data_IF_728601301411
#
_entry.id   IF_728601301411
#
_cell.length_a   1.000
_cell.length_b   1.000
_cell.length_c   1.000
_cell.angle_alpha   90.00
_cell.angle_beta   90.00
_cell.angle_gamma   90.00
#
_symmetry.space_group_name_H-M   'P 1'
#
loop_
_entity.id
_entity.type
_entity.pdbx_description
1 polymer ?
#
# COMPACT_ATOMS: atom_id res chain seq x y z
N UNK A 1 -15.06 5.76 -23.36
CA UNK A 1 -14.72 5.58 -22.06
C UNK A 1 -15.19 6.60 -21.07
N UNK A 2 -16.01 6.17 -20.12
CA UNK A 2 -16.26 7.15 -18.97
C UNK A 2 -14.96 7.94 -18.36
N UNK A 3 -14.50 8.93 -18.75
CA UNK A 3 -13.71 9.97 -18.28
C UNK A 3 -14.17 10.33 -16.89
N UNK A 4 -13.64 10.68 -15.97
CA UNK A 4 -14.26 10.52 -14.22
C UNK A 4 -13.55 11.65 -14.11
N UNK A 5 -14.92 12.62 -13.70
CA UNK A 5 -14.17 13.50 -12.20
C UNK A 5 -14.19 13.71 -11.15
N UNK A 6 -12.92 14.20 -10.22
CA UNK A 6 -13.09 14.34 -8.34
C UNK A 6 -12.30 15.34 -8.62
N UNK A 7 -13.04 15.91 -7.26
CA UNK A 7 -12.83 17.07 -6.93
C UNK A 7 -11.98 18.25 -8.36
N UNK A 8 -12.65 18.39 -9.22
CA UNK A 8 -11.92 19.18 -10.35
C UNK A 8 -10.81 18.40 -11.29
N UNK A 9 -10.03 17.48 -10.86
CA UNK A 9 -9.40 16.61 -11.31
C UNK A 9 -10.05 15.86 -12.73
N UNK A 10 -9.12 15.07 -13.83
CA UNK A 10 -10.12 14.31 -14.68
C UNK A 10 -9.35 12.91 -14.55
N UNK A 11 -9.97 12.53 -14.96
CA UNK A 11 -9.33 10.85 -14.39
C UNK A 11 -9.84 9.70 -15.78
N UNK A 12 -8.75 9.03 -16.37
CA UNK A 12 -9.19 7.72 -17.55
C UNK A 12 -9.06 6.33 -16.40
N UNK A 13 -9.24 5.41 -17.05
CA UNK A 13 -9.09 3.91 -16.17
C UNK A 13 -7.78 3.34 -16.59
N UNK A 14 -6.86 3.09 -15.11
CA UNK A 14 -5.91 2.40 -15.70
C UNK A 14 -5.64 1.25 -15.29
N UNK A 15 -6.29 0.58 -14.23
CA UNK A 15 -6.53 -0.75 -14.06
C UNK A 15 -8.23 -0.94 -13.50
N UNK A 16 -8.54 -2.28 -14.10
CA UNK A 16 -10.06 -2.39 -13.98
C UNK A 16 -9.95 -3.13 -13.25
N UNK A 17 -11.19 -3.83 -12.38
CA UNK A 17 -11.50 -4.28 -11.09
C UNK A 17 -10.58 -5.87 -11.64
N UNK A 18 -11.37 -5.96 -12.58
CA UNK A 18 -10.52 -7.84 -13.02
C UNK A 18 -9.31 -7.68 -13.21
N UNK A 19 -8.66 -7.13 -13.41
CA UNK A 19 -7.36 -7.01 -13.63
C UNK A 19 -6.38 -6.85 -12.31
N UNK A 20 -7.21 -6.17 -11.32
CA UNK A 20 -6.66 -5.67 -9.69
C UNK A 20 -6.85 -7.14 -8.85
N UNK A 21 -8.58 -7.85 -8.92
CA UNK A 21 -8.60 -9.53 -8.47
C UNK A 21 -7.75 -10.17 -9.21
N UNK A 22 -7.45 -10.26 -10.36
CA UNK A 22 -6.34 -11.55 -10.57
C UNK A 22 -5.15 -11.36 -10.37
N UNK A 23 -4.91 -9.80 -10.16
CA UNK A 23 -3.14 -9.87 -9.31
C UNK A 23 -3.07 -9.79 -7.65
N UNK A 24 -4.61 -9.73 -7.24
CA UNK A 24 -4.36 -10.32 -5.82
C UNK A 24 -4.32 -11.39 -5.93
N UNK A 25 -5.05 -12.35 -6.88
CA UNK A 25 -5.01 -13.70 -6.71
C UNK A 25 -3.33 -14.41 -6.90
N UNK A 26 -2.53 -13.58 -7.69
CA UNK A 26 -1.28 -14.10 -8.08
C UNK A 26 -0.47 -13.65 -6.66
N UNK A 27 -0.47 -12.82 -5.96
CA UNK A 27 -0.13 -11.80 -4.79
C UNK A 27 -0.58 -13.15 -3.57
N UNK A 28 -1.28 -13.86 -3.72
CA UNK A 28 -1.92 -14.54 -2.83
C UNK A 28 -1.12 -16.32 -2.91
N UNK A 29 -0.99 -15.96 -4.03
CA UNK A 29 -0.29 -17.67 -4.19
C UNK A 29 1.45 -17.00 -3.84
N UNK A 30 1.77 -16.53 -4.09
CA UNK A 30 2.88 -15.85 -3.96
C UNK A 30 3.41 -15.80 -2.13
N UNK A 31 2.45 -15.34 -1.37
CA UNK A 31 2.66 -15.12 0.25
C UNK A 31 2.35 -16.25 0.53
N UNK A 32 1.13 -17.03 0.36
CA UNK A 32 0.76 -18.56 0.56
C UNK A 32 2.17 -19.07 0.36
N UNK A 33 2.76 -19.27 -0.96
CA UNK A 33 4.14 -19.96 -0.86
C UNK A 33 5.53 -20.11 0.23
N UNK A 34 5.33 -18.40 0.39
CA UNK A 34 6.39 -17.95 1.00
C UNK A 34 6.20 -18.24 2.46
N UNK A 35 4.45 -18.44 2.89
CA UNK A 35 4.38 -18.37 4.58
C UNK A 35 3.68 -19.87 4.86
N UNK A 36 3.92 -20.80 4.34
CA UNK A 36 3.43 -21.95 4.14
C UNK A 36 2.90 -22.26 5.92
N UNK A 37 4.10 -22.37 6.85
CA UNK A 37 3.71 -22.67 8.30
C UNK A 37 3.26 -21.97 9.47
N UNK A 38 3.90 -20.40 8.79
CA UNK A 38 4.31 -19.33 10.09
C UNK A 38 3.51 -18.40 9.24
N UNK A 39 2.47 -17.81 9.45
CA UNK A 39 1.83 -16.14 8.50
C UNK A 39 2.45 -15.49 9.59
N UNK A 40 2.93 -14.13 8.44
CA UNK A 40 3.19 -13.14 9.49
C UNK A 40 1.96 -12.73 9.93
N UNK A 41 2.10 -11.40 11.02
CA UNK A 41 1.17 -10.54 11.60
C UNK A 41 1.28 -9.81 9.93
N UNK A 42 -0.19 -9.43 9.47
CA UNK A 42 -1.18 -8.25 8.44
C UNK A 42 -1.02 -7.14 9.39
N UNK A 43 0.17 -6.25 8.93
CA UNK A 43 -0.17 -4.90 9.79
C UNK A 43 -0.60 -3.83 8.61
N UNK A 44 -1.47 -3.52 8.33
CA UNK A 44 -2.57 -2.37 6.96
C UNK A 44 -2.05 -0.84 7.35
N UNK A 45 -1.43 -0.51 6.26
CA UNK A 45 -0.91 0.85 6.54
C UNK A 45 -2.55 1.77 6.09
N UNK A 46 -3.11 2.30 7.05
CA UNK A 46 -4.18 3.26 7.19
C UNK A 46 -4.04 4.59 6.06
N UNK A 47 -4.91 5.04 5.71
CA UNK A 47 -5.85 4.54 4.97
C UNK A 47 -6.25 3.49 3.52
N UNK A 48 -5.45 3.78 2.76
CA UNK A 48 -5.44 3.60 1.24
C UNK A 48 -5.44 2.15 1.43
N UNK A 49 -4.61 1.34 1.55
CA UNK A 49 -4.28 -0.29 1.60
C UNK A 49 -5.03 -1.00 2.41
N UNK A 50 -6.31 -0.36 3.06
CA UNK A 50 -7.70 -1.33 3.28
C UNK A 50 -8.62 -2.07 2.59
N UNK A 51 -9.12 -1.30 1.52
CA UNK A 51 -9.39 -1.85 0.77
C UNK A 51 -9.03 -2.90 0.06
N UNK A 52 -7.36 -2.94 -0.59
CA UNK A 52 -6.82 -3.92 -1.10
C UNK A 52 -6.41 -4.88 -0.02
N UNK A 53 -6.55 -4.61 1.40
CA UNK A 53 -6.02 -5.89 2.28
C UNK A 53 -7.21 -6.43 2.25
N UNK A 54 -8.39 -6.17 2.49
CA UNK A 54 -9.50 -6.79 2.67
C UNK A 54 -9.81 -7.72 1.28
N UNK A 55 -9.63 -7.43 -0.04
CA UNK A 55 -9.58 -8.38 -0.70
C UNK A 55 -8.27 -9.36 -0.79
N UNK A 56 -7.40 -9.24 -0.42
CA UNK A 56 -5.76 -10.14 -0.10
C UNK A 56 -6.24 -11.17 0.51
N UNK A 57 -6.98 -10.70 2.22
CA UNK A 57 -7.34 -11.48 2.97
C UNK A 57 -8.19 -12.64 2.71
N UNK A 58 -9.04 -12.47 1.66
CA UNK A 58 -9.60 -13.44 1.44
C UNK A 58 -9.06 -14.45 0.76
N UNK A 59 -8.06 -14.35 0.41
CA UNK A 59 -7.78 -15.41 -0.48
C UNK A 59 -6.23 -16.18 -0.08
N UNK A 60 -5.88 -15.49 1.43
CA UNK A 60 -4.65 -16.64 2.15
C UNK A 60 -5.18 -17.47 2.61
N UNK A 61 -6.15 -18.01 2.79
CA UNK A 61 -6.70 -19.49 3.30
C UNK A 61 -5.89 -20.11 4.57
N UNK A 62 -5.82 -18.91 4.94
CA UNK A 62 -4.92 -18.96 6.77
C UNK A 62 -5.51 -18.55 8.06
N UNK A 63 -4.86 -19.07 9.18
CA UNK A 63 -5.73 -18.37 10.18
C UNK A 63 -4.45 -16.97 10.72
N UNK A 64 -5.20 -15.75 10.32
CA UNK A 64 -4.00 -14.62 9.75
C UNK A 64 -4.68 -13.51 11.27
N UNK A 65 -3.62 -13.26 11.49
CA UNK A 65 -3.68 -12.02 12.69
C UNK A 65 -3.71 -10.73 11.63
N UNK A 66 -4.45 -9.69 12.07
CA UNK A 66 -4.31 -8.46 11.28
C UNK A 66 -4.29 -7.68 12.32
N UNK A 67 -3.55 -6.01 12.20
CA UNK A 67 -3.50 -5.03 12.76
C UNK A 67 -3.81 -4.07 11.86
N UNK A 68 -3.40 -2.95 12.78
CA UNK A 68 -3.72 -1.56 11.82
C UNK A 68 -2.38 -0.92 11.87
N UNK A 69 -1.87 -0.16 11.31
CA UNK A 69 -0.70 0.87 11.27
C UNK A 69 -1.22 2.59 10.72
N UNK A 70 -1.20 3.86 11.26
CA UNK A 70 -1.42 4.83 10.76
C UNK A 70 -0.31 5.64 10.78
N UNK A 71 0.28 6.40 9.88
CA UNK A 71 1.04 7.48 9.67
C UNK A 71 0.56 8.66 9.01
N UNK A 72 1.42 9.60 9.26
CA UNK A 72 0.77 11.17 8.49
C UNK A 72 2.38 11.58 7.76
N UNK A 73 1.96 11.68 6.78
CA UNK A 73 3.48 12.20 5.86
C UNK A 73 2.93 14.06 6.38
N UNK A 74 3.82 14.80 6.66
CA UNK A 74 3.86 16.25 7.28
C UNK A 74 4.88 17.19 5.92
N UNK A 75 4.15 18.01 5.52
CA UNK A 75 4.98 18.61 4.50
C UNK A 75 5.11 20.16 5.24
N UNK A 76 6.37 20.14 6.20
CA UNK A 76 7.17 21.07 6.92
C UNK A 76 8.33 22.19 6.16
N UNK A 77 8.08 23.18 7.05
CA UNK A 77 8.55 24.20 5.97
C UNK A 77 10.21 24.09 5.84
N UNK A 78 10.89 22.81 6.11
CA UNK A 78 12.88 22.66 6.10
C UNK A 78 12.95 21.29 5.52
N UNK A 79 11.50 21.17 3.61
CA UNK A 79 12.73 19.94 2.87
C UNK A 79 12.94 18.42 4.29
N UNK A 80 12.14 18.38 4.95
CA UNK A 80 12.19 17.24 5.32
C UNK A 80 10.73 16.73 5.44
N UNK A 81 10.55 15.22 4.78
CA UNK A 81 9.46 14.26 4.46
C UNK A 81 9.23 13.72 5.96
N UNK A 82 8.85 14.13 6.84
CA UNK A 82 8.78 13.59 8.34
C UNK A 82 7.56 13.06 8.43
N UNK A 83 7.79 11.77 8.47
CA UNK A 83 6.48 10.63 8.51
C UNK A 83 6.56 10.65 10.48
N UNK A 84 4.98 10.73 10.12
CA UNK A 84 4.86 10.84 11.84
C UNK A 84 3.86 9.39 12.38
N UNK A 85 3.93 8.67 13.63
CA UNK A 85 3.18 7.63 13.75
C UNK A 85 1.84 8.53 14.46
N UNK A 86 0.82 8.10 14.17
CA UNK A 86 -0.52 8.44 14.71
C UNK A 86 -1.21 6.91 15.42
N UNK A 87 -0.60 5.86 15.01
CA UNK A 87 -1.03 4.74 15.69
C UNK A 87 0.12 3.50 15.52
N UNK A 88 0.64 2.76 16.29
CA UNK A 88 1.34 1.43 15.93
C UNK A 88 1.20 0.66 17.17
N UNK A 89 1.10 -0.47 17.20
CA UNK A 89 0.62 -1.20 18.38
C UNK A 89 1.64 -2.19 18.53
N UNK A 90 2.39 -1.73 18.88
CA UNK A 90 3.68 -1.68 19.43
C UNK A 90 3.98 -3.16 20.35
N UNK A 91 3.15 -3.64 21.25
CA UNK A 91 2.95 -4.79 22.16
C UNK A 91 2.79 -6.07 20.87
N UNK A 92 2.14 -5.97 19.97
CA UNK A 92 1.03 -6.78 18.98
C UNK A 92 2.69 -7.20 17.72
N UNK A 93 3.36 -6.31 17.82
CA UNK A 93 4.42 -6.35 16.57
C UNK A 93 5.79 -7.00 17.52
N UNK A 94 5.91 -6.44 18.45
CA UNK A 94 7.36 -7.29 19.26
C UNK A 94 7.52 -8.74 19.11
N UNK A 95 9.02 -8.96 18.55
CA UNK A 95 9.18 -10.20 18.52
C UNK A 95 8.56 -10.94 17.32
N UNK A 96 7.71 -10.71 16.29
CA UNK A 96 7.01 -11.20 15.54
C UNK A 96 8.00 -10.80 14.35
N UNK A 97 7.22 -11.89 13.08
CA UNK A 97 7.37 -11.44 11.54
C UNK A 97 5.87 -10.50 11.23
N UNK A 98 6.35 -9.60 10.76
CA UNK A 98 5.17 -8.62 9.81
C UNK A 98 5.17 -8.37 8.23
N UNK A 99 4.41 -8.93 7.88
CA UNK A 99 3.92 -8.55 6.68
C UNK A 99 3.07 -6.93 6.28
N UNK A 100 3.96 -5.97 6.00
CA UNK A 100 3.24 -4.34 6.03
C UNK A 100 2.18 -4.86 4.41
N UNK A 101 0.88 -4.19 4.25
CA UNK A 101 0.11 -4.51 3.18
C UNK A 101 0.25 -2.13 3.04
N UNK A 102 0.32 -2.17 1.81
CA UNK A 102 0.03 -1.00 1.61
C UNK A 102 -0.53 -0.86 -0.15
N UNK A 103 -1.38 0.24 -0.11
CA UNK A 103 -2.22 0.96 -1.41
C UNK A 103 -0.88 0.75 -2.58
N UNK A 104 -0.27 1.61 -2.23
CA UNK A 104 0.73 2.21 -3.22
C UNK A 104 2.31 2.94 -2.87
N UNK A 105 3.26 2.00 -2.93
CA UNK A 105 4.67 2.64 -2.84
C UNK A 105 5.19 3.33 -3.55
N UNK A 106 5.53 4.81 -3.71
CA UNK A 106 5.70 5.93 -4.35
C UNK A 106 7.02 6.16 -3.91
N UNK A 107 7.76 7.35 -3.81
CA UNK A 107 8.96 7.73 -3.10
C UNK A 107 9.15 6.54 -2.14
N UNK A 108 9.04 5.73 -1.37
CA UNK A 108 9.09 4.78 -0.27
C UNK A 108 9.22 5.53 1.29
N UNK A 109 9.32 6.51 1.21
CA UNK A 109 9.78 6.85 2.60
C UNK A 109 8.78 6.85 4.18
N UNK A 110 7.26 6.33 3.52
CA UNK A 110 6.22 5.36 4.60
C UNK A 110 6.82 4.30 4.64
N UNK A 111 7.50 3.55 3.75
CA UNK A 111 7.64 2.09 3.60
C UNK A 111 9.03 2.13 4.72
N UNK A 112 9.69 2.50 4.33
CA UNK A 112 11.13 3.16 4.97
C UNK A 112 11.00 3.59 6.42
N UNK A 113 10.57 4.25 6.90
CA UNK A 113 10.11 4.76 7.99
C UNK A 113 9.47 3.80 8.81
N UNK A 114 8.48 2.89 8.32
CA UNK A 114 7.49 1.67 9.24
C UNK A 114 8.78 1.11 9.42
N UNK A 115 10.06 0.32 8.23
CA UNK A 115 10.80 -0.78 8.62
C UNK A 115 11.66 -0.25 9.35
N UNK A 116 12.29 1.21 9.93
CA UNK A 116 12.93 1.62 10.58
C UNK A 116 12.23 1.08 12.06
N UNK A 117 11.23 2.23 12.09
CA UNK A 117 10.20 1.85 13.73
C UNK A 117 10.07 0.52 14.17
N UNK A 118 9.74 -0.37 13.21
CA UNK A 118 9.11 -1.92 13.75
C UNK A 118 10.09 -2.45 14.39
N UNK A 119 11.67 -2.33 12.94
CA UNK A 119 12.38 -3.22 13.22
C UNK A 119 13.35 -2.53 14.92
N UNK A 120 12.99 -0.91 15.36
CA UNK A 120 13.46 -0.67 16.62
C UNK A 120 12.62 -1.19 17.51
N UNK A 121 11.84 -1.58 17.52
CA UNK A 121 10.55 -1.84 18.45
C UNK A 121 10.55 -3.52 18.19
N UNK A 122 11.35 -4.40 17.90
CA UNK A 122 12.28 -6.01 18.15
C UNK A 122 11.03 -6.75 17.16
N UNK A 123 10.98 -6.25 16.13
CA UNK A 123 10.26 -6.94 14.62
C UNK A 123 11.18 -7.49 14.24
N UNK A 124 11.02 -9.11 14.04
CA UNK A 124 12.04 -9.97 13.51
C UNK A 124 12.08 -10.20 12.51
N UNK A 125 11.23 -9.65 11.16
CA UNK A 125 11.26 -9.84 9.83
C UNK A 125 10.43 -8.80 9.73
N UNK A 126 10.36 -8.02 8.49
CA UNK A 126 9.72 -7.11 8.08
C UNK A 126 9.76 -7.04 6.60
N UNK A 127 8.27 -8.02 5.82
CA UNK A 127 8.18 -7.94 4.45
C UNK A 127 6.57 -6.87 3.89
N UNK A 128 6.76 -7.11 2.78
CA UNK A 128 5.66 -5.68 2.47
C UNK A 128 5.36 -6.35 1.22
N UNK A 129 3.84 -5.97 0.94
CA UNK A 129 3.36 -6.65 -0.33
C UNK A 129 2.75 -4.87 -0.64
N UNK A 130 2.54 -4.58 -2.04
CA UNK A 130 2.17 -3.59 -2.32
C UNK A 130 1.08 -3.76 -3.40
N UNK A 131 -0.11 -3.12 -3.32
CA UNK A 131 -0.57 -2.91 -5.35
C UNK A 131 0.01 -2.28 -6.04
N UNK A 132 0.69 -1.00 -6.10
CA UNK A 132 1.02 -0.24 -7.30
C UNK A 132 2.29 0.25 -6.07
N UNK A 133 3.51 0.00 -7.28
CA UNK A 133 4.63 0.03 -6.76
C UNK A 133 5.27 1.49 -8.52
N UNK A 134 6.09 2.44 -8.03
CA UNK A 134 6.38 3.44 -8.66
C UNK A 134 7.76 3.22 -8.69
N UNK A 135 8.70 2.63 -9.66
CA UNK A 135 10.05 2.94 -9.47
C UNK A 135 10.85 3.38 -9.61
N UNK A 136 10.78 4.56 -10.65
CA UNK A 136 10.87 6.11 -10.77
C UNK A 136 11.51 6.63 -9.95
N UNK A 137 10.01 6.80 -8.71
CA UNK A 137 10.14 8.25 -7.78
C UNK A 137 10.81 6.88 -6.32
N UNK A 138 10.83 6.29 -6.62
CA UNK A 138 11.45 5.06 -5.36
C UNK A 138 12.96 5.55 -5.15
N UNK A 139 13.23 6.02 -3.83
CA UNK A 139 14.12 6.26 -2.89
C UNK A 139 15.12 5.45 -2.61
N UNK A 140 15.03 4.14 -2.55
CA UNK A 140 15.77 3.54 -1.13
C UNK A 140 16.05 1.94 -1.99
N UNK A 141 17.27 1.22 -1.31
CA UNK A 141 17.40 0.68 -1.99
C UNK A 141 17.15 -1.05 -1.64
N UNK A 142 15.67 -1.00 -0.70
CA UNK A 142 15.34 -1.98 -0.10
C UNK A 142 13.70 -2.34 -0.90
N UNK A 143 13.63 -3.11 -2.10
CA UNK A 143 12.33 -2.88 -2.79
C UNK A 143 11.20 -3.71 -1.62
N UNK A 144 9.96 -3.26 -1.92
CA UNK A 144 8.91 -4.30 -1.42
C UNK A 144 9.14 -5.36 -1.89
N UNK A 145 8.97 -6.46 -1.13
CA UNK A 145 9.32 -8.17 -1.18
C UNK A 145 8.34 -8.44 -2.36
N UNK A 146 6.63 -7.92 -2.37
CA UNK A 146 5.81 -8.20 -3.60
C UNK A 146 5.01 -6.80 -3.68
N UNK A 147 5.21 -7.09 -5.12
CA UNK A 147 4.74 -6.04 -6.00
C UNK A 147 3.37 -6.12 -7.11
N UNK A 148 2.23 -6.05 -6.73
CA UNK A 148 1.04 -6.49 -7.51
C UNK A 148 1.55 -5.44 -9.18
N UNK A 149 1.12 -4.04 -9.55
CA UNK A 149 1.76 -3.19 -10.52
C UNK A 149 3.10 -2.29 -10.28
N UNK A 150 3.76 -2.95 -11.24
CA UNK A 150 4.42 -1.45 -11.68
C UNK A 150 4.00 -0.51 -12.85
N UNK A 151 3.56 0.78 -11.63
CA UNK A 151 2.85 1.99 -13.07
C UNK A 151 4.42 2.95 -13.03
N UNK A 152 4.02 3.76 -13.74
CA UNK A 152 4.48 5.24 -14.15
C UNK A 152 4.30 6.08 -13.27
N UNK A 153 4.80 7.87 -13.30
CA UNK A 153 4.62 8.65 -12.12
C UNK A 153 3.33 9.44 -11.69
N UNK A 154 1.95 8.26 -12.67
CA UNK A 154 1.08 9.24 -12.55
C UNK A 154 0.27 9.27 -11.12
N UNK A 155 -0.37 10.10 -11.26
CA UNK A 155 -1.43 10.53 -10.03
C UNK A 155 -2.60 9.60 -10.22
N UNK A 156 -2.84 8.51 -8.86
CA UNK A 156 -3.50 7.70 -9.00
C UNK A 156 -5.19 7.84 -8.11
N UNK A 157 -6.49 7.55 -8.33
CA UNK A 157 -7.23 7.02 -7.41
C UNK A 157 -8.21 6.17 -7.66
N UNK A 158 -8.84 5.56 -6.31
CA UNK A 158 -9.74 4.49 -7.02
C UNK A 158 -9.02 3.68 -5.96
N UNK A 159 -9.63 2.34 -5.76
CA UNK A 159 -9.19 0.81 -4.87
C UNK A 159 -9.07 1.31 -3.94
N UNK A 160 -9.64 2.24 -2.77
CA UNK A 160 -8.61 2.46 -1.67
C UNK A 160 -7.71 3.96 -1.78
N UNK A 161 -7.22 4.03 -2.67
CA UNK A 161 -6.81 5.63 -2.72
C UNK A 161 -7.29 6.60 -3.60
N UNK A 162 -7.04 7.97 -3.22
CA UNK A 162 -8.40 9.37 -3.06
C UNK A 162 -7.18 10.56 -3.88
N UNK A 163 -8.40 11.21 -4.20
CA UNK A 163 -8.04 12.94 -3.76
C UNK A 163 -8.59 13.06 -2.93
N UNK A 164 -7.67 14.22 -2.21
CA UNK A 164 -8.83 14.68 -1.19
C UNK A 164 -9.86 13.86 -0.38
N UNK A 165 -9.46 12.87 -0.10
CA UNK A 165 -10.47 11.59 0.90
C UNK A 165 -11.74 11.58 -0.06
N UNK A 166 -11.65 11.96 -0.96
CA UNK A 166 -12.68 10.88 -2.67
C UNK A 166 -12.28 10.45 -3.50
N UNK A 167 -12.91 9.42 -3.81
CA UNK A 167 -12.65 8.22 -4.60
C UNK A 167 -12.01 6.85 -4.11
N UNK A 168 -12.08 6.83 -3.08
CA UNK A 168 -11.54 5.63 -2.15
C UNK A 168 -12.50 4.36 -2.78
N UNK A 169 -13.73 4.50 -2.73
CA UNK A 169 -14.71 3.89 -2.97
C UNK A 169 -15.70 2.93 -4.22
N UNK A 170 -14.62 3.78 -5.52
CA UNK A 170 -14.04 2.75 -6.95
C UNK A 170 -13.71 1.78 -6.71
N UNK A 171 -14.50 0.77 -7.86
CA UNK A 171 -13.71 -0.68 -8.07
C UNK A 171 -12.47 -0.53 -8.63
N UNK A 172 -12.41 -0.06 -9.67
CA UNK A 172 -11.15 0.60 -10.43
C UNK A 172 -10.14 1.66 -10.24
N UNK A 173 -9.38 1.22 -10.90
CA UNK A 173 -8.14 2.30 -10.43
C UNK A 173 -7.79 3.13 -12.11
N UNK A 174 -7.94 4.77 -11.57
CA UNK A 174 -7.51 5.83 -12.57
C UNK A 174 -6.82 6.72 -12.49
N UNK A 175 -6.15 6.78 -13.46
CA UNK A 175 -5.23 7.80 -13.77
C UNK A 175 -5.61 9.09 -13.82
N UNK A 176 -4.68 9.89 -13.43
CA UNK A 176 -5.42 11.53 -14.26
C UNK A 176 -4.89 12.15 -15.20
N UNK A 177 -5.51 12.62 -16.15
CA UNK A 177 -5.18 13.24 -17.26
C UNK A 177 -5.15 14.66 -16.65
N UNK A 178 -3.68 14.71 -17.06
CA UNK A 178 -2.99 16.02 -17.03
C UNK A 178 -3.34 16.34 -18.35
N UNK A 179 -4.02 18.03 -18.39
CA UNK A 179 -4.20 18.57 -19.77
C UNK A 179 -2.73 19.10 -20.05
N UNK A 180 -1.79 18.74 -20.89
CA UNK A 180 -0.91 19.86 -21.46
C UNK A 180 -1.52 21.02 -21.99
N UNK A 181 -1.63 21.64 -21.10
CA UNK A 181 -1.83 23.46 -22.15
C UNK A 181 -0.63 23.68 -23.03
#
# INVERSE_FOLDING_TARGET
MKNLNIDGLNFELLLSFDQISNKIIELSRQLKNAYLEDFPLCLIVLNGASVFANELLKHLDSSIEVSLVKVKSYNGVQNTEEVLIEYLPLDLVKNRKVLLIEDIVDTGNTLSFLRHELKKNGVTKIDCVTLLFKPKKYNYDLLPEYIGFNIGEEFVVGFGMDVNQKGRELKNIYKNIIYQN
#
